data_IF_687421139467
#
_entry.id   IF_687421139467
#
_cell.length_a   1.000
_cell.length_b   1.000
_cell.length_c   1.000
_cell.angle_alpha   90.00
_cell.angle_beta   90.00
_cell.angle_gamma   90.00
#
_symmetry.space_group_name_H-M   'P 1'
#
loop_
_entity.id
_entity.type
_entity.pdbx_description
1 polymer ?
#
# COMPACT_ATOMS: atom_id res chain seq x y z
N UNK A 1 -2.94 11.47 13.74
CA UNK A 1 -3.91 10.74 12.35
C UNK A 1 -5.18 9.43 13.09
N UNK A 2 -6.08 9.35 12.65
CA UNK A 2 -6.87 8.15 13.36
C UNK A 2 -6.93 7.29 11.76
N UNK A 3 -6.70 5.78 12.44
CA UNK A 3 -6.60 4.70 11.62
C UNK A 3 -7.96 4.23 11.65
N UNK A 4 -8.94 4.45 10.25
CA UNK A 4 -10.16 4.07 10.59
C UNK A 4 -10.02 2.05 10.06
N UNK A 5 -9.83 1.07 10.78
CA UNK A 5 -9.61 0.10 10.11
C UNK A 5 -8.20 -0.50 10.08
N UNK A 6 -7.70 -1.60 9.89
CA UNK A 6 -6.46 -1.93 9.26
C UNK A 6 -6.53 -3.24 7.85
N UNK A 7 -6.28 -3.06 6.75
CA UNK A 7 -5.98 -3.62 6.13
C UNK A 7 -7.66 -4.13 5.71
N UNK A 8 -8.52 -3.19 5.72
CA UNK A 8 -9.84 -3.61 5.13
C UNK A 8 -10.13 -4.04 3.47
N UNK A 9 -8.77 -4.47 3.02
CA UNK A 9 -8.81 -5.12 1.51
C UNK A 9 -8.20 -5.77 1.30
N UNK A 10 -7.87 -7.01 2.28
CA UNK A 10 -6.96 -7.99 1.81
C UNK A 10 -7.64 -9.35 1.19
N UNK A 11 -6.91 -9.99 -0.04
CA UNK A 11 -7.63 -10.72 -0.16
C UNK A 11 -8.16 -11.73 0.53
N UNK A 12 -7.61 -12.13 1.67
CA UNK A 12 -8.09 -12.91 3.08
C UNK A 12 -9.57 -12.54 3.43
N UNK A 13 -9.72 -10.92 3.49
CA UNK A 13 -11.21 -10.94 4.17
C UNK A 13 -12.17 -10.93 2.89
N UNK A 14 -11.95 -11.40 1.17
CA UNK A 14 -13.30 -11.81 0.29
C UNK A 14 -13.71 -10.26 0.67
N UNK A 15 -13.69 -9.18 0.02
CA UNK A 15 -14.36 -8.08 0.45
C UNK A 15 -15.06 -7.90 1.09
N UNK A 16 -15.23 -8.60 2.41
CA UNK A 16 -15.94 -8.24 3.43
C UNK A 16 -16.12 -6.88 4.04
N UNK A 17 -15.51 -6.40 3.89
CA UNK A 17 -15.42 -4.89 4.32
C UNK A 17 -15.41 -3.54 3.38
N UNK A 18 -15.54 -3.98 1.97
CA UNK A 18 -15.10 -3.32 0.93
C UNK A 18 -16.31 -1.98 1.25
N UNK A 19 -17.60 -2.11 1.05
CA UNK A 19 -18.50 -1.36 0.72
C UNK A 19 -18.93 -0.45 2.42
N UNK A 20 -18.44 -0.64 3.63
CA UNK A 20 -18.54 -0.31 5.15
C UNK A 20 -17.03 0.90 5.20
N UNK A 21 -16.18 0.51 4.58
CA UNK A 21 -14.99 1.23 4.81
C UNK A 21 -14.75 2.52 4.26
N UNK A 22 -15.05 3.15 3.30
CA UNK A 22 -15.50 4.37 3.14
C UNK A 22 -16.43 4.92 3.78
N UNK A 23 -17.64 4.48 3.98
CA UNK A 23 -18.48 5.56 5.28
C UNK A 23 -17.67 5.41 6.14
N UNK A 24 -17.44 4.63 6.97
CA UNK A 24 -16.75 5.21 8.09
C UNK A 24 -15.70 5.87 8.10
N UNK A 25 -14.66 5.84 6.86
CA UNK A 25 -13.66 7.24 6.92
C UNK A 25 -14.47 8.39 6.99
N UNK A 26 -15.48 8.74 5.89
CA UNK A 26 -15.99 9.94 6.11
C UNK A 26 -16.60 10.14 7.39
N UNK A 27 -17.56 9.33 8.17
CA UNK A 27 -18.32 9.45 9.52
C UNK A 27 -16.92 10.02 10.02
N UNK A 28 -15.88 9.43 10.32
CA UNK A 28 -14.69 9.77 11.15
C UNK A 28 -14.11 11.19 10.88
N UNK A 29 -13.64 11.43 9.84
CA UNK A 29 -13.47 12.87 9.40
C UNK A 29 -14.48 14.04 9.07
N UNK A 30 -15.72 14.00 9.22
CA UNK A 30 -16.36 14.50 9.21
C UNK A 30 -16.64 14.96 11.01
N UNK A 31 -16.46 14.01 12.16
CA UNK A 31 -16.92 14.51 13.33
C UNK A 31 -15.58 15.12 13.18
N UNK A 32 -14.31 14.63 13.32
CA UNK A 32 -12.99 15.74 13.42
C UNK A 32 -13.43 17.22 12.93
N UNK A 33 -13.72 17.37 11.35
CA UNK A 33 -14.37 18.30 11.04
C UNK A 33 -15.49 19.28 11.96
N UNK A 34 -16.37 18.69 12.35
CA UNK A 34 -17.27 19.64 13.17
C UNK A 34 -16.54 19.42 14.69
N UNK A 35 -15.46 19.02 15.19
CA UNK A 35 -14.96 19.74 16.72
C UNK A 35 -14.21 20.14 16.08
N UNK A 36 -13.80 20.89 15.27
CA UNK A 36 -12.82 21.86 15.02
C UNK A 36 -10.99 21.17 14.66
N UNK A 37 -11.55 19.83 14.87
CA UNK A 37 -9.66 19.40 14.96
C UNK A 37 -9.71 18.90 13.26
N UNK A 38 -10.27 19.03 12.43
CA UNK A 38 -9.68 17.76 10.99
C UNK A 38 -8.73 19.11 10.28
N UNK A 39 -8.65 19.91 10.43
CA UNK A 39 -6.88 20.53 10.46
C UNK A 39 -5.42 20.04 10.92
N UNK A 40 -5.56 19.36 11.86
CA UNK A 40 -4.81 18.72 12.88
C UNK A 40 -4.62 17.32 13.15
N UNK A 41 -5.98 16.81 12.98
CA UNK A 41 -5.79 15.34 12.72
C UNK A 41 -6.92 14.76 11.38
N UNK A 42 -6.38 14.11 10.96
CA UNK A 42 -6.68 13.55 9.55
C UNK A 42 -7.04 12.05 10.03
N UNK A 43 -8.27 11.30 8.89
CA UNK A 43 -8.86 10.14 9.51
C UNK A 43 -7.62 9.37 7.82
N UNK A 44 -7.07 8.49 8.33
CA UNK A 44 -7.09 7.75 6.91
C UNK A 44 -7.48 5.93 7.28
N UNK A 45 -7.17 5.03 6.34
CA UNK A 45 -7.13 3.84 6.07
C UNK A 45 -5.88 3.05 5.75
N UNK A 46 -4.79 2.42 6.90
CA UNK A 46 -3.98 1.40 6.45
C UNK A 46 -4.39 0.61 5.58
N UNK A 47 -3.80 0.30 4.20
CA UNK A 47 -3.81 -0.64 3.43
C UNK A 47 -2.63 -1.42 2.88
N UNK A 48 -2.55 -2.97 2.69
CA UNK A 48 -1.79 -3.43 2.81
C UNK A 48 -1.71 -3.22 1.16
N UNK A 49 0.13 -3.61 1.02
CA UNK A 49 0.55 -3.66 -0.35
C UNK A 49 -0.11 -4.84 -1.03
N UNK A 50 -0.74 -5.25 -0.55
CA UNK A 50 -1.59 -6.15 -1.88
C UNK A 50 -2.99 -5.90 -2.30
N UNK A 51 -2.89 -4.55 -2.36
CA UNK A 51 -3.93 -3.62 -2.78
C UNK A 51 -3.73 -3.28 -4.16
N UNK A 52 -2.15 -3.25 -4.92
CA UNK A 52 -1.85 -2.99 -5.95
C UNK A 52 -1.31 -3.74 -6.35
N UNK A 53 -0.72 -4.06 -7.49
CA UNK A 53 0.04 -5.02 -8.41
C UNK A 53 0.96 -4.78 -9.88
N UNK A 54 1.77 -5.25 -10.10
CA UNK A 54 2.20 -5.07 -11.82
C UNK A 54 1.60 -5.92 -12.26
N UNK A 55 1.12 -5.85 -13.67
CA UNK A 55 0.85 -6.94 -14.25
C UNK A 55 1.68 -8.36 -14.58
N UNK A 56 1.67 -9.56 -14.51
CA UNK A 56 2.46 -10.62 -14.54
C UNK A 56 3.28 -10.18 -16.16
N UNK A 57 2.62 -9.78 -17.05
CA UNK A 57 3.39 -9.64 -18.16
C UNK A 57 4.73 -8.37 -18.59
N UNK A 58 4.35 -7.33 -17.94
CA UNK A 58 5.37 -6.44 -17.42
C UNK A 58 5.62 -6.42 -15.90
N UNK A 59 6.93 -7.06 -15.32
CA UNK A 59 6.60 -7.14 -13.97
C UNK A 59 7.32 -5.67 -13.32
N UNK A 60 7.11 -4.65 -13.61
CA UNK A 60 7.80 -3.67 -12.71
C UNK A 60 7.84 -2.59 -12.25
N UNK A 61 7.85 -1.78 -11.17
CA UNK A 61 7.23 -0.98 -10.36
C UNK A 61 6.42 0.53 -11.28
N UNK A 62 6.75 0.62 -12.47
CA UNK A 62 6.10 1.71 -13.54
C UNK A 62 4.72 1.55 -14.52
N UNK A 63 4.73 -0.29 -14.31
CA UNK A 63 3.51 -0.46 -14.77
C UNK A 63 2.16 -0.72 -13.44
N UNK A 64 2.60 -0.68 -12.73
CA UNK A 64 1.81 -0.39 -11.52
C UNK A 64 0.22 0.23 -11.57
N UNK A 65 -0.52 -0.70 -11.28
CA UNK A 65 -2.21 -0.67 -10.71
C UNK A 65 -2.71 -0.79 -9.24
N UNK A 66 -4.27 -0.16 -9.47
CA UNK A 66 -4.88 -1.26 -7.93
C UNK A 66 -5.48 -2.23 -8.82
N UNK A 67 -5.19 -3.44 -7.78
CA UNK A 67 -5.74 -4.55 -8.15
C UNK A 67 -7.10 -4.87 -8.62
N UNK A 68 -7.69 -5.30 -9.11
CA UNK A 68 -8.83 -6.12 -10.16
C UNK A 68 -9.98 -6.31 -8.90
N UNK A 69 -10.92 -5.75 -8.73
CA UNK A 69 -12.00 -6.24 -7.89
C UNK A 69 -11.78 -4.93 -6.82
N UNK A 70 -11.11 -4.59 -6.55
CA UNK A 70 -11.14 -3.09 -5.22
C UNK A 70 -10.70 -2.02 -5.74
N UNK A 71 -10.33 -1.99 -7.10
CA UNK A 71 -9.46 -0.94 -7.79
C UNK A 71 -10.62 0.71 -7.63
N UNK A 72 -12.14 0.19 -7.61
CA UNK A 72 -13.17 1.23 -8.01
C UNK A 72 -13.16 2.21 -6.50
N UNK A 73 -13.30 1.09 -5.37
CA UNK A 73 -13.37 1.48 -3.57
C UNK A 73 -12.24 2.23 -3.47
N UNK A 74 -10.88 1.48 -3.84
CA UNK A 74 -9.59 2.37 -3.39
C UNK A 74 -9.69 4.16 -4.16
N UNK A 75 -10.44 3.54 -5.67
CA UNK A 75 -9.82 5.35 -5.85
C UNK A 75 -10.95 6.29 -5.60
N UNK A 76 -12.02 5.83 -4.77
CA UNK A 76 -12.88 6.50 -3.84
C UNK A 76 -12.46 7.12 -2.78
N UNK A 77 -11.36 6.08 -1.67
CA UNK A 77 -11.15 6.38 -0.58
C UNK A 77 -10.18 7.38 -0.96
N UNK A 78 -9.11 7.30 -1.91
CA UNK A 78 -7.96 7.81 -2.00
C UNK A 78 -8.66 9.96 -2.99
N UNK A 79 -9.56 9.48 -3.34
CA UNK A 79 -10.41 10.46 -3.97
C UNK A 79 -10.83 11.50 -2.21
N UNK A 80 -11.05 10.53 -1.63
CA UNK A 80 -11.82 11.35 0.06
C UNK A 80 -10.49 12.00 0.64
N UNK A 81 -9.66 10.87 0.37
CA UNK A 81 -8.32 10.96 1.35
C UNK A 81 -7.61 12.60 0.37
N UNK A 82 -7.64 12.68 -1.03
CA UNK A 82 -7.00 13.37 -1.10
C UNK A 82 -7.77 15.23 -0.85
N UNK A 83 -8.69 14.80 -0.74
CA UNK A 83 -9.98 15.92 -0.82
C UNK A 83 -10.15 16.93 0.74
N UNK A 84 -9.43 15.94 1.60
CA UNK A 84 -9.40 16.26 3.00
C UNK A 84 -7.92 16.50 3.55
N UNK A 85 -6.99 16.80 2.45
CA UNK A 85 -5.50 16.68 2.75
C UNK A 85 -5.18 15.91 3.79
N UNK A 86 -5.51 14.49 3.28
CA UNK A 86 -5.31 13.48 4.25
C UNK A 86 -4.58 12.19 3.57
N UNK A 87 -3.44 11.55 4.50
CA UNK A 87 -2.47 10.63 3.39
C UNK A 87 -3.02 9.39 3.07
N UNK A 88 -2.53 8.73 2.18
CA UNK A 88 -2.93 7.29 1.93
C UNK A 88 -1.99 6.57 2.90
N UNK A 89 -2.50 5.84 3.66
CA UNK A 89 -1.55 4.74 4.61
C UNK A 89 -1.41 3.35 4.26
N UNK A 90 -0.33 2.65 4.11
CA UNK A 90 0.26 1.46 3.26
C UNK A 90 1.19 0.86 4.39
N UNK A 91 0.50 -0.58 4.26
CA UNK A 91 1.57 -1.81 5.03
C UNK A 91 2.34 -2.39 4.17
N UNK A 92 3.53 -1.96 4.39
CA UNK A 92 4.77 -2.98 3.35
C UNK A 92 5.66 -3.67 4.01
N UNK A 93 5.84 -5.10 3.60
CA UNK A 93 6.17 -6.08 4.57
C UNK A 93 6.78 -6.81 3.08
N UNK A 94 8.47 -6.59 3.39
CA UNK A 94 9.42 -7.66 2.39
C UNK A 94 9.14 -8.90 2.72
N UNK A 95 9.41 -9.22 4.20
CA UNK A 95 9.16 -10.54 4.35
C UNK A 95 7.85 -11.09 3.51
N UNK A 96 6.66 -10.98 3.51
CA UNK A 96 5.64 -11.63 2.62
C UNK A 96 5.69 -11.83 1.44
N UNK A 97 6.64 -11.55 0.57
CA UNK A 97 7.21 -11.47 -0.76
C UNK A 97 8.11 -13.27 -1.36
N UNK A 98 8.91 -13.32 0.66
CA UNK A 98 9.33 -14.55 0.48
C UNK A 98 8.38 -15.69 0.72
N UNK A 99 7.47 -15.24 1.75
CA UNK A 99 6.39 -16.25 2.04
C UNK A 99 5.32 -16.67 1.44
N UNK A 100 5.07 -15.58 0.36
CA UNK A 100 3.96 -15.76 -0.75
C UNK A 100 5.00 -16.57 -1.54
N UNK A 101 6.02 -16.71 -2.35
CA UNK A 101 7.10 -17.19 -3.15
C UNK A 101 8.05 -17.90 -2.61
N UNK A 102 8.37 -19.09 -2.48
CA UNK A 102 9.45 -19.81 -2.44
C UNK A 102 10.64 -19.92 -3.20
N UNK A 103 10.51 -19.35 -4.33
CA UNK A 103 11.74 -18.64 -5.38
C UNK A 103 11.96 -17.17 -4.99
N UNK A 104 11.30 -16.40 -4.93
CA UNK A 104 11.97 -14.98 -4.23
C UNK A 104 12.90 -14.91 -4.02
N UNK A 105 13.77 -13.87 -4.50
CA UNK A 105 14.98 -13.82 -4.06
C UNK A 105 15.40 -13.14 -2.51
N UNK A 106 16.03 -13.75 -1.82
CA UNK A 106 16.01 -13.29 -0.66
C UNK A 106 17.23 -12.31 -0.24
N UNK A 107 18.09 -12.21 -1.52
CA UNK A 107 19.04 -10.76 -1.35
C UNK A 107 18.03 -9.49 -1.71
N UNK A 108 16.96 -9.94 -2.67
CA UNK A 108 16.13 -8.90 -2.92
C UNK A 108 15.32 -8.24 -1.65
N UNK A 109 15.20 -9.08 -0.50
CA UNK A 109 13.92 -8.47 0.63
C UNK A 109 15.06 -8.25 1.60
N UNK A 110 15.98 -7.91 1.26
CA UNK A 110 16.70 -6.70 2.22
C UNK A 110 16.73 -5.66 1.72
N UNK A 111 17.86 -4.67 2.39
CA UNK A 111 18.48 -3.50 1.83
C UNK A 111 20.09 -3.13 1.20
N UNK A 112 20.60 -4.55 1.63
CA UNK A 112 22.56 -4.61 1.12
C UNK A 112 22.37 -4.64 -0.21
N UNK A 113 21.66 -4.51 -0.84
CA UNK A 113 21.38 -5.09 -2.65
C UNK A 113 21.54 -6.02 -3.00
N UNK A 114 21.08 -6.18 -4.32
CA UNK A 114 20.57 -7.68 -4.51
C UNK A 114 21.09 -7.71 -6.28
N UNK A 115 21.20 -8.84 -6.60
CA UNK A 115 22.12 -9.94 -7.93
C UNK A 115 20.86 -9.45 -8.83
N UNK A 116 19.50 -9.99 -8.02
CA UNK A 116 18.37 -10.05 -8.86
C UNK A 116 17.48 -8.77 -9.04
N UNK A 117 18.57 -7.25 -9.01
CA UNK A 117 17.72 -6.35 -8.88
C UNK A 117 16.92 -6.18 -10.36
N UNK A 118 15.47 -5.37 -10.10
CA UNK A 118 14.34 -5.43 -11.15
C UNK A 118 14.94 -3.43 -12.10
N UNK A 119 14.99 -3.45 -13.08
CA UNK A 119 15.31 -2.77 -14.43
C UNK A 119 13.89 -2.51 -14.77
N UNK A 120 13.73 -1.27 -14.83
CA UNK A 120 12.54 -0.10 -15.12
C UNK A 120 13.01 0.90 -15.21
N UNK A 121 13.35 0.62 -16.83
CA UNK A 121 13.53 1.65 -17.73
C UNK A 121 14.89 2.30 -17.03
N UNK A 122 15.32 3.77 -16.77
CA UNK A 122 16.42 3.99 -16.15
C UNK A 122 16.89 3.97 -14.70
N UNK A 123 15.76 3.24 -14.07
CA UNK A 123 15.13 3.05 -13.04
C UNK A 123 16.10 1.56 -12.31
N UNK A 124 16.60 1.30 -11.01
CA UNK A 124 17.22 0.02 -10.84
C UNK A 124 16.54 0.00 -9.76
N UNK A 125 15.72 -1.17 -8.81
CA UNK A 125 15.43 -1.34 -7.89
C UNK A 125 16.24 -2.65 -7.56
N UNK A 126 17.34 -2.24 -5.85
CA UNK A 126 17.69 -3.34 -5.55
C UNK A 126 17.18 -3.80 -4.26
N UNK A 127 16.49 -3.68 -4.02
CA UNK A 127 15.58 -4.26 -2.97
C UNK A 127 13.74 -3.83 -3.19
N UNK A 128 13.20 -4.83 -2.37
CA UNK A 128 11.59 -5.00 -2.80
C UNK A 128 10.94 -3.86 -2.45
N UNK A 129 11.49 -3.39 -1.33
CA UNK A 129 10.64 -2.44 -0.50
C UNK A 129 10.60 -0.78 -1.49
N UNK A 130 11.35 -0.81 -1.99
CA UNK A 130 11.22 0.18 -3.10
C UNK A 130 10.86 0.05 -4.26
N UNK A 131 11.06 -1.44 -4.90
CA UNK A 131 9.70 -1.47 -6.03
C UNK A 131 8.40 -1.49 -5.59
N UNK A 132 8.49 -2.19 -4.37
CA UNK A 132 6.81 -2.43 -4.18
C UNK A 132 6.33 -1.05 -3.51
N UNK A 133 6.70 0.02 -2.77
CA UNK A 133 6.47 1.34 -2.64
C UNK A 133 6.63 2.28 -4.34
N UNK A 134 7.12 1.78 -5.03
CA UNK A 134 7.18 2.53 -6.34
C UNK A 134 6.08 2.20 -7.02
N UNK A 135 5.87 0.93 -7.01
CA UNK A 135 4.27 0.56 -7.52
C UNK A 135 3.32 1.01 -7.34
N UNK A 136 3.23 1.38 -5.73
CA UNK A 136 2.00 2.35 -4.87
C UNK A 136 2.24 3.64 -6.09
N UNK A 137 3.28 4.21 -6.05
CA UNK A 137 3.62 5.48 -6.26
C UNK A 137 3.09 5.72 -7.69
N UNK A 138 3.45 4.70 -9.00
CA UNK A 138 2.56 4.78 -9.85
C UNK A 138 1.13 4.49 -10.30
N UNK A 139 0.65 3.45 -9.20
CA UNK A 139 -0.73 3.05 -9.16
C UNK A 139 -1.51 4.50 -9.21
N UNK A 140 -1.09 4.78 -7.81
CA UNK A 140 -1.42 6.71 -7.70
C UNK A 140 -1.25 7.25 -8.67
N UNK A 141 -0.40 7.72 -9.78
CA UNK A 141 -0.48 8.27 -10.63
C UNK A 141 -1.11 8.08 -11.61
N UNK A 142 -1.38 6.77 -11.55
CA UNK A 142 -2.22 6.23 -12.90
C UNK A 142 -3.70 6.43 -12.32
N UNK A 143 -4.12 6.58 -11.50
CA UNK A 143 -5.39 6.82 -10.84
C UNK A 143 -5.50 8.49 -10.78
N UNK A 144 -4.68 9.15 -11.14
CA UNK A 144 -4.85 10.21 -11.15
C UNK A 144 -4.26 11.62 -9.96
N UNK A 145 -3.78 11.13 -8.93
CA UNK A 145 -3.02 11.36 -7.73
C UNK A 145 -1.70 11.38 -7.72
N UNK A 146 -0.66 11.75 -8.67
CA UNK A 146 0.24 12.02 -8.26
C UNK A 146 0.80 12.25 -6.82
N UNK A 147 0.61 13.66 -6.65
CA UNK A 147 0.73 14.55 -5.48
C UNK A 147 0.43 13.80 -4.26
N UNK A 148 -0.37 12.51 -4.41
CA UNK A 148 -0.63 11.83 -2.57
C UNK A 148 0.39 11.46 -2.00
N UNK A 149 0.13 12.48 -0.56
CA UNK A 149 0.62 12.05 0.03
C UNK A 149 1.21 10.80 0.80
N UNK A 150 2.31 9.79 0.85
CA UNK A 150 2.08 8.64 1.36
C UNK A 150 2.93 8.14 2.87
N UNK A 151 2.18 7.37 3.63
CA UNK A 151 2.58 7.31 5.09
C UNK A 151 2.92 5.82 4.97
N UNK A 152 4.09 4.78 5.27
CA UNK A 152 4.26 3.81 5.42
C UNK A 152 3.84 3.42 6.75
N UNK A 153 2.62 3.02 7.17
CA UNK A 153 2.17 2.62 8.26
C UNK A 153 2.58 1.32 9.39
N UNK A 154 3.40 0.36 8.54
CA UNK A 154 3.95 -0.73 9.12
C UNK A 154 4.57 -1.20 7.84
N UNK A 155 5.97 -1.67 8.78
CA UNK A 155 6.96 -2.76 7.72
C UNK A 155 7.46 -3.59 9.48
N UNK A 156 8.23 -4.66 8.75
CA UNK A 156 8.76 -5.09 9.69
C UNK A 156 9.28 -7.01 9.05
N UNK A 157 9.85 -7.49 10.17
CA UNK A 157 10.64 -8.64 10.07
C UNK A 157 10.90 -9.68 11.08
N UNK A 158 10.29 -10.59 11.16
CA UNK A 158 10.40 -12.12 12.35
C UNK A 158 11.45 -12.26 12.42
N UNK A 159 11.74 -12.20 14.16
CA UNK A 159 13.12 -12.98 14.14
C UNK A 159 12.57 -14.47 14.59
N UNK A 160 11.71 -15.21 15.01
CA UNK A 160 11.73 -16.50 14.82
C UNK A 160 9.83 -16.65 14.32
N UNK A 161 9.69 -18.19 14.51
CA UNK A 161 8.58 -18.97 13.26
C UNK A 161 8.84 -18.86 12.25
N UNK A 162 9.57 -18.27 11.45
CA UNK A 162 9.24 -18.81 9.96
C UNK A 162 10.82 -19.41 9.71
N UNK A 163 11.10 -20.06 8.42
CA UNK A 163 12.09 -20.48 7.92
C UNK A 163 13.65 -19.18 7.29
N UNK A 164 12.61 -17.97 6.98
CA UNK A 164 13.01 -16.95 6.98
C UNK A 164 12.90 -15.73 7.88
N UNK A 165 12.63 -15.98 9.17
CA UNK A 165 13.48 -15.56 10.20
C UNK A 165 14.07 -14.95 10.38
N UNK A 166 15.20 -13.70 10.91
CA UNK A 166 16.66 -13.51 11.05
C UNK A 166 16.94 -14.01 12.29
#
# INVERSE_FOLDING_TARGET
>A
YVAVGNEPFLKAYNATYLQITLPALKNVQDALNRAGLGNQIKATVPLNADIYESPESNPVPSAGDFRPGVKDQTIQIIQYLYANDAPFTVNIYPFLSLYGNPYFPMDFAFFDGSKNAVKDGSYVYTNVFDANYDTLVASLRKAGYPEMKIIVGEIGWPTDGDINAN
#
